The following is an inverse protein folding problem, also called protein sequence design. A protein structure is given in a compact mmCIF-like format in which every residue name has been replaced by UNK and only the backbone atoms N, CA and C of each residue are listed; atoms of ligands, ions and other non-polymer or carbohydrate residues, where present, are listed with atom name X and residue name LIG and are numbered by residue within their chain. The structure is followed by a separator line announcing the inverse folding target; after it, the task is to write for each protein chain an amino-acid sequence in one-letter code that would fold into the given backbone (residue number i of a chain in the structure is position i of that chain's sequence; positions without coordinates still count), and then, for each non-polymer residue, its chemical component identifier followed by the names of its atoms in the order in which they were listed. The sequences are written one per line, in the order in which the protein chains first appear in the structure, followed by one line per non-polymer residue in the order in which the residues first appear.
data_IF_822168697648
#
_entry.id   IF_822168697648
#
_cell.length_a   1.000
_cell.length_b   1.000
_cell.length_c   1.000
_cell.angle_alpha   90.00
_cell.angle_beta   90.00
_cell.angle_gamma   90.00
#
_symmetry.space_group_name_H-M   'P 1'
#
loop_
_entity.id
_entity.type
_entity.pdbx_description
1 polymer ?
#
# COMPACT_ATOMS: atom_id res chain seq x y z
N UNK A 1 -23.82 -64.29 18.86
CA UNK A 1 -23.02 -62.89 18.67
C UNK A 1 -24.41 -62.04 19.00
N UNK A 2 -24.44 -61.25 19.72
CA UNK A 2 -25.50 -59.67 19.99
C UNK A 2 -25.45 -59.23 18.33
N UNK A 3 -26.71 -58.42 18.20
CA UNK A 3 -26.53 -57.58 17.04
C UNK A 3 -26.08 -56.86 17.29
N UNK A 4 -25.56 -55.48 18.58
CA UNK A 4 -24.85 -54.80 19.38
C UNK A 4 -23.53 -55.08 18.63
N UNK A 5 -22.58 -56.34 18.57
CA UNK A 5 -21.40 -56.52 18.48
C UNK A 5 -21.49 -56.70 16.82
N UNK A 6 -22.02 -57.12 16.23
CA UNK A 6 -22.36 -57.23 14.89
C UNK A 6 -22.24 -56.01 13.96
N UNK A 7 -23.16 -54.89 14.38
CA UNK A 7 -23.19 -53.63 13.80
C UNK A 7 -22.02 -52.42 14.62
N UNK A 8 -21.30 -52.90 15.91
CA UNK A 8 -20.05 -51.92 15.99
C UNK A 8 -18.99 -52.68 15.53
N UNK A 9 -18.75 -53.98 15.17
CA UNK A 9 -17.78 -54.43 13.89
C UNK A 9 -18.01 -54.35 12.29
N UNK A 10 -19.23 -54.14 12.26
CA UNK A 10 -19.74 -53.03 10.72
C UNK A 10 -19.13 -51.89 10.78
N UNK A 11 -19.46 -51.08 12.06
CA UNK A 11 -19.25 -49.64 12.14
C UNK A 11 -17.46 -49.51 11.64
N UNK A 12 -16.68 -50.25 12.72
CA UNK A 12 -15.66 -50.26 12.84
C UNK A 12 -14.66 -50.58 11.40
N UNK A 13 -15.50 -51.66 10.61
CA UNK A 13 -15.25 -51.48 9.15
C UNK A 13 -15.20 -50.52 8.38
N UNK A 14 -16.24 -49.98 8.49
CA UNK A 14 -16.49 -48.86 7.71
C UNK A 14 -15.98 -47.85 7.94
N UNK A 15 -15.44 -47.18 8.92
CA UNK A 15 -14.73 -46.86 9.25
C UNK A 15 -13.18 -46.51 8.82
N UNK A 16 -12.90 -48.17 9.15
CA UNK A 16 -11.33 -48.04 8.38
C UNK A 16 -11.60 -48.31 6.84
N UNK A 17 -12.23 -48.46 6.09
CA UNK A 17 -12.88 -48.35 4.88
C UNK A 17 -12.62 -46.93 4.28
N UNK A 18 -13.10 -45.72 5.42
CA UNK A 18 -13.61 -44.62 4.76
C UNK A 18 -11.93 -43.96 5.10
N UNK A 19 -11.30 -44.12 6.02
CA UNK A 19 -9.94 -43.76 6.74
C UNK A 19 -8.83 -43.82 5.13
N UNK A 20 -9.01 -45.28 5.02
CA UNK A 20 -8.15 -45.66 3.09
C UNK A 20 -8.54 -45.13 2.28
N UNK A 21 -9.83 -44.93 2.45
CA UNK A 21 -10.62 -44.26 1.09
C UNK A 21 -9.78 -43.01 1.35
N UNK A 22 -10.03 -42.36 2.19
CA UNK A 22 -9.52 -40.75 2.28
C UNK A 22 -7.93 -41.12 1.97
N UNK A 23 -7.04 -41.62 2.64
CA UNK A 23 -5.69 -41.67 2.68
C UNK A 23 -5.16 -41.77 1.13
N UNK A 24 -5.98 -42.62 0.40
CA UNK A 24 -5.49 -43.76 -0.72
C UNK A 24 -6.09 -42.80 -2.14
N UNK A 25 -7.01 -41.81 -2.21
CA UNK A 25 -7.54 -40.86 -3.31
C UNK A 25 -7.21 -39.55 -2.84
N UNK A 26 -7.64 -39.32 -1.40
CA UNK A 26 -7.51 -37.52 -2.00
C UNK A 26 -6.10 -36.64 -2.36
N UNK A 27 -5.08 -37.70 -1.79
CA UNK A 27 -3.67 -36.92 -2.68
C UNK A 27 -3.59 -36.92 -3.93
N UNK A 28 -4.78 -37.46 -4.96
CA UNK A 28 -4.88 -38.12 -6.14
C UNK A 28 -5.61 -36.95 -6.82
N UNK A 29 -5.97 -36.70 -5.81
CA UNK A 29 -7.67 -35.32 -6.25
C UNK A 29 -6.85 -34.06 -5.61
N UNK A 30 -6.18 -33.60 -4.84
CA UNK A 30 -5.58 -32.83 -4.69
C UNK A 30 -3.93 -32.65 -4.03
N UNK A 31 -3.17 -32.66 -5.23
CA UNK A 31 -1.28 -33.07 -4.84
C UNK A 31 -0.99 -31.94 -3.99
N UNK A 32 -1.49 -30.45 -4.19
CA UNK A 32 -0.98 -29.94 -3.07
C UNK A 32 -1.14 -30.03 -1.50
N UNK A 33 -1.57 -31.00 -0.72
CA UNK A 33 -1.64 -31.37 0.34
C UNK A 33 -0.81 -32.76 1.33
N UNK A 34 0.40 -32.89 0.30
CA UNK A 34 1.96 -33.67 0.35
C UNK A 34 2.33 -32.66 1.34
N UNK A 35 3.61 -34.05 2.15
CA UNK A 35 4.30 -33.00 3.22
C UNK A 35 5.14 -32.25 2.41
N UNK A 36 5.60 -30.93 2.88
CA UNK A 36 6.18 -29.97 2.46
C UNK A 36 8.25 -30.86 2.03
N UNK A 37 8.57 -30.27 1.08
CA UNK A 37 9.85 -30.98 0.99
C UNK A 37 10.65 -29.98 1.69
N UNK A 38 11.61 -31.11 2.60
CA UNK A 38 12.77 -30.36 3.16
C UNK A 38 13.90 -29.26 2.62
N UNK A 39 14.16 -28.00 3.02
CA UNK A 39 14.83 -27.92 1.98
C UNK A 39 16.16 -28.35 2.02
N UNK A 40 16.69 -28.37 0.78
CA UNK A 40 18.06 -29.00 0.12
C UNK A 40 19.22 -27.70 0.32
N UNK A 41 19.82 -27.92 1.12
CA UNK A 41 21.54 -27.03 1.31
C UNK A 41 21.99 -27.21 0.13
N UNK A 42 22.24 -26.08 -0.42
CA UNK A 42 23.25 -25.96 -1.51
C UNK A 42 24.71 -25.30 -0.79
N UNK A 43 25.75 -25.65 -1.02
CA UNK A 43 26.76 -24.97 -0.69
C UNK A 43 27.26 -23.55 -0.63
N UNK A 44 27.01 -22.91 -0.17
CA UNK A 44 27.91 -21.82 -0.70
C UNK A 44 28.96 -21.58 -0.34
N UNK A 45 29.80 -21.26 -1.60
CA UNK A 45 31.36 -21.37 -2.24
C UNK A 45 31.45 -20.18 -1.47
N UNK A 46 32.81 -20.14 -0.63
CA UNK A 46 33.08 -18.87 0.00
C UNK A 46 33.94 -17.63 -0.93
N UNK A 47 33.76 -16.55 -1.21
CA UNK A 47 34.48 -15.60 -2.02
C UNK A 47 34.58 -14.35 -0.93
N UNK A 48 36.07 -14.32 -0.71
CA UNK A 48 36.61 -12.95 -0.11
C UNK A 48 35.69 -11.68 -0.07
N UNK A 49 35.56 -11.10 1.30
CA UNK A 49 35.64 -10.24 1.55
C UNK A 49 36.25 -8.97 1.58
N UNK A 50 36.73 -8.12 0.20
CA UNK A 50 37.52 -6.97 0.76
C UNK A 50 35.97 -5.72 -0.30
N UNK A 51 35.70 -5.11 0.62
CA UNK A 51 35.12 -3.46 -0.33
C UNK A 51 33.92 -3.04 0.22
N UNK A 52 34.19 -1.80 0.51
CA UNK A 52 33.44 -0.82 1.40
C UNK A 52 32.25 -0.51 0.31
N UNK A 53 31.08 -0.21 0.74
CA UNK A 53 29.69 0.37 0.32
C UNK A 53 29.35 0.69 -1.09
N UNK A 54 27.86 0.35 -1.17
CA UNK A 54 27.50 0.37 -2.26
C UNK A 54 25.94 -0.03 -2.21
N UNK A 55 24.97 0.96 -2.17
CA UNK A 55 23.87 0.74 -2.12
C UNK A 55 23.11 -0.02 -3.55
N UNK A 56 23.51 -1.07 -3.65
CA UNK A 56 22.70 -1.35 -5.09
C UNK A 56 21.18 -2.04 -5.21
N UNK A 57 20.14 -1.41 -5.94
CA UNK A 57 19.10 -1.08 -5.92
C UNK A 57 19.21 -1.93 -7.39
N UNK A 58 17.89 -3.05 -7.72
CA UNK A 58 18.35 -4.18 -8.96
C UNK A 58 16.87 -3.29 -9.30
N UNK A 59 17.60 -2.77 -10.71
CA UNK A 59 16.44 -2.27 -11.61
C UNK A 59 15.81 -3.29 -12.54
N UNK A 60 15.03 -3.32 -12.00
CA UNK A 60 14.19 -4.27 -13.62
C UNK A 60 13.17 -3.65 -14.52
N UNK A 61 14.08 -3.78 -15.95
CA UNK A 61 13.32 -3.07 -17.11
C UNK A 61 11.77 -3.47 -17.50
N UNK A 62 11.01 -2.95 -17.47
CA UNK A 62 9.65 -3.76 -18.20
C UNK A 62 9.71 -3.60 -19.31
N UNK A 63 8.74 -4.54 -20.23
CA UNK A 63 8.64 -4.33 -21.98
C UNK A 63 8.39 -3.16 -22.23
N UNK A 64 8.12 -1.98 -21.32
CA UNK A 64 7.38 -0.77 -22.07
C UNK A 64 8.41 0.40 -22.15
N UNK A 65 9.64 0.27 -21.47
CA UNK A 65 10.64 0.83 -21.29
C UNK A 65 10.33 2.03 -20.45
N UNK A 66 9.34 1.72 -19.26
CA UNK A 66 9.39 2.51 -17.77
C UNK A 66 10.36 2.01 -16.97
N UNK A 67 10.79 2.52 -16.52
CA UNK A 67 11.84 1.92 -15.21
C UNK A 67 10.86 1.53 -14.33
N UNK A 68 11.04 0.80 -13.49
CA UNK A 68 10.46 0.50 -12.11
C UNK A 68 11.52 0.20 -11.52
N UNK A 69 11.17 1.33 -10.50
CA UNK A 69 12.10 1.53 -9.74
C UNK A 69 12.53 0.49 -8.46
N UNK A 70 13.91 0.02 -8.47
CA UNK A 70 14.18 -0.94 -7.63
C UNK A 70 13.35 -0.93 -6.32
N UNK A 71 13.31 -1.84 -5.88
CA UNK A 71 12.62 -2.26 -4.51
C UNK A 71 13.90 -2.22 -4.01
N UNK A 72 13.78 -1.20 -2.85
CA UNK A 72 15.12 -1.20 -1.94
C UNK A 72 14.31 -1.75 -0.39
N UNK A 73 14.82 -1.33 0.81
CA UNK A 73 14.58 -1.18 2.66
C UNK A 73 13.83 0.03 2.63
N UNK A 74 13.13 -0.12 3.53
CA UNK A 74 12.44 1.85 3.85
C UNK A 74 13.50 2.72 4.36
N UNK A 75 14.03 2.20 4.75
CA UNK A 75 15.58 3.63 4.92
C UNK A 75 16.14 3.82 4.19
N UNK A 76 16.73 2.95 3.13
CA UNK A 76 16.92 3.31 1.37
C UNK A 76 16.11 4.53 1.13
N UNK A 77 15.13 4.08 0.54
CA UNK A 77 14.24 4.60 0.24
C UNK A 77 13.51 6.09 0.73
N UNK A 78 13.41 6.00 2.20
CA UNK A 78 13.41 7.41 2.88
C UNK A 78 14.32 8.49 2.60
N UNK A 79 16.15 7.96 2.54
CA UNK A 79 17.00 8.73 1.86
C UNK A 79 17.34 9.67 0.59
N UNK A 80 16.22 8.72 -0.12
CA UNK A 80 16.57 9.01 -1.42
C UNK A 80 15.48 10.31 -1.91
N UNK A 81 14.56 11.41 -0.69
CA UNK A 81 14.39 12.58 -1.66
C UNK A 81 14.29 13.42 -0.52
N UNK A 82 14.01 14.63 -0.55
CA UNK A 82 13.81 15.87 0.47
C UNK A 82 12.75 15.65 1.35
N UNK A 83 12.81 15.76 2.63
CA UNK A 83 11.10 15.17 3.79
C UNK A 83 11.24 16.33 4.76
N UNK A 84 10.19 16.37 5.26
CA UNK A 84 9.96 17.15 6.73
C UNK A 84 9.39 15.91 7.81
N UNK A 85 9.72 15.95 8.65
CA UNK A 85 9.66 15.73 9.97
C UNK A 85 8.11 15.80 10.18
N UNK A 86 7.28 14.70 10.80
CA UNK A 86 6.17 14.66 11.23
C UNK A 86 6.27 14.22 12.63
N UNK A 87 5.70 15.16 13.79
CA UNK A 87 5.75 14.19 15.45
C UNK A 87 4.41 14.23 16.01
N UNK A 88 3.27 13.51 15.85
CA UNK A 88 2.24 14.25 16.45
C UNK A 88 1.85 13.28 17.83
N UNK A 89 3.18 12.90 18.65
CA UNK A 89 2.72 11.85 19.64
C UNK A 89 2.14 10.78 19.02
N UNK A 90 1.22 10.55 18.48
CA UNK A 90 0.43 9.29 18.42
C UNK A 90 0.46 8.63 16.85
N UNK A 91 1.38 9.78 15.84
CA UNK A 91 1.99 9.65 14.97
C UNK A 91 3.48 9.95 14.16
N UNK A 92 4.65 9.32 13.76
CA UNK A 92 6.10 9.86 13.50
C UNK A 92 5.60 9.68 12.47
N UNK A 93 7.48 10.05 11.90
CA UNK A 93 7.42 9.63 10.39
C UNK A 93 7.99 10.76 9.68
N UNK A 94 7.33 10.92 8.00
CA UNK A 94 7.65 12.17 7.33
C UNK A 94 7.09 12.21 6.06
N UNK A 95 6.63 13.73 5.48
CA UNK A 95 6.49 13.68 4.65
C UNK A 95 7.45 13.57 3.23
N UNK A 96 7.15 13.05 2.27
CA UNK A 96 7.93 13.36 1.30
C UNK A 96 7.60 14.58 0.33
N UNK A 97 8.77 15.76 -0.07
CA UNK A 97 8.55 16.62 -0.80
C UNK A 97 8.34 16.62 -2.18
N UNK A 98 9.02 15.32 -2.87
CA UNK A 98 8.61 15.09 -4.13
C UNK A 98 7.08 14.53 -4.26
N UNK A 99 6.35 15.16 -4.87
CA UNK A 99 5.08 15.30 -4.85
C UNK A 99 3.93 15.44 -3.83
N UNK A 100 4.82 15.94 -2.91
CA UNK A 100 3.61 16.14 -1.14
C UNK A 100 2.93 14.64 -1.16
N UNK A 101 3.57 13.53 -0.60
CA UNK A 101 3.35 12.18 -0.47
C UNK A 101 3.40 11.97 0.90
N UNK A 102 2.44 11.36 1.68
CA UNK A 102 2.05 10.64 3.00
C UNK A 102 2.68 9.21 2.43
N UNK A 103 3.81 8.95 2.69
CA UNK A 103 4.44 7.47 2.47
C UNK A 103 5.33 7.00 3.57
N UNK A 104 5.29 7.66 4.91
CA UNK A 104 6.07 7.46 6.01
C UNK A 104 5.66 7.88 7.14
N UNK A 105 4.78 6.84 7.78
CA UNK A 105 4.15 7.26 8.86
C UNK A 105 4.06 5.81 9.94
N UNK A 106 4.41 6.23 11.56
CA UNK A 106 4.20 5.03 12.09
C UNK A 106 3.12 5.21 13.07
N UNK A 107 2.81 4.40 13.70
CA UNK A 107 1.82 4.63 14.73
C UNK A 107 2.32 3.88 16.31
N UNK A 108 2.47 5.39 17.07
CA UNK A 108 3.71 5.15 18.49
C UNK A 108 2.68 4.49 19.74
N UNK A 109 1.36 4.45 19.31
CA UNK A 109 0.27 3.52 20.63
C UNK A 109 0.54 2.45 19.66
N UNK A 110 0.86 1.42 19.00
CA UNK A 110 0.33 0.65 18.43
C UNK A 110 1.77 -0.47 18.70
N UNK A 111 1.93 -1.84 18.78
CA UNK A 111 3.17 -2.39 18.84
C UNK A 111 2.74 -3.55 17.68
N UNK A 112 3.62 -4.09 16.98
CA UNK A 112 3.27 -5.06 15.94
C UNK A 112 3.38 -6.21 16.27
N UNK A 113 3.40 -6.84 17.96
CA UNK A 113 3.16 -8.12 18.40
C UNK A 113 2.93 -7.49 20.02
N UNK A 114 2.33 -8.93 20.51
CA UNK A 114 1.95 -8.67 22.27
C UNK A 114 3.25 -8.19 23.11
N UNK A 115 4.81 -8.42 22.17
CA UNK A 115 5.91 -8.12 22.94
C UNK A 115 6.24 -6.64 23.28
N UNK A 116 6.03 -6.41 24.63
CA UNK A 116 5.93 -4.95 24.88
C UNK A 116 7.51 -4.33 24.03
N UNK A 117 9.03 -5.12 23.95
CA UNK A 117 9.59 -4.60 22.91
C UNK A 117 9.94 -4.85 21.64
N UNK A 118 8.68 -4.98 21.30
CA UNK A 118 8.33 -5.32 19.41
C UNK A 118 8.29 -4.08 18.88
N UNK A 119 8.61 -3.76 17.61
CA UNK A 119 8.58 -2.21 17.23
C UNK A 119 7.07 -1.85 17.15
N UNK A 120 7.11 -0.42 16.58
CA UNK A 120 5.83 -0.13 16.26
C UNK A 120 5.28 -0.51 15.19
N UNK A 121 4.05 -0.01 14.92
CA UNK A 121 3.31 -0.40 13.71
C UNK A 121 3.93 0.50 12.32
N UNK A 122 4.64 0.80 11.83
CA UNK A 122 4.24 1.29 10.28
C UNK A 122 3.21 1.37 9.29
N UNK A 123 2.81 2.31 9.32
CA UNK A 123 1.15 2.39 8.75
C UNK A 123 1.63 2.43 7.31
N UNK A 124 2.40 3.99 6.63
CA UNK A 124 3.04 4.39 5.61
C UNK A 124 4.44 3.61 5.14
N UNK A 125 4.13 3.33 3.99
CA UNK A 125 5.69 2.88 3.53
C UNK A 125 6.25 3.74 2.09
N UNK A 126 7.05 3.47 1.88
CA UNK A 126 7.63 4.35 0.26
C UNK A 126 7.42 3.73 -0.92
N UNK A 127 6.75 4.48 -1.65
CA UNK A 127 6.42 3.66 -3.15
C UNK A 127 7.59 2.53 -3.48
N UNK A 128 9.12 2.45 -3.00
CA UNK A 128 9.82 1.95 -3.85
C UNK A 128 10.12 0.91 -3.00
N UNK A 129 9.55 0.99 -1.75
CA UNK A 129 9.80 0.06 -0.40
C UNK A 129 9.00 -1.70 -0.37
N UNK A 130 9.66 -2.67 0.09
CA UNK A 130 8.66 -3.69 0.28
C UNK A 130 7.58 -3.00 1.39
N UNK A 131 6.36 -3.59 1.04
CA UNK A 131 5.16 -3.25 1.72
C UNK A 131 4.42 -1.84 1.51
N UNK A 132 5.29 -1.30 0.31
CA UNK A 132 4.52 -0.03 0.04
C UNK A 132 3.09 0.48 0.31
N UNK A 133 2.67 1.55 0.86
CA UNK A 133 1.38 1.83 1.01
C UNK A 133 2.00 3.55 1.34
N UNK A 134 1.01 4.40 0.09
CA UNK A 134 0.92 5.84 0.35
C UNK A 134 -0.17 6.60 -0.03
N UNK A 135 -0.51 7.88 0.56
CA UNK A 135 -1.69 8.57 0.45
C UNK A 135 -1.07 9.67 -0.19
N UNK A 136 -1.90 10.28 -1.52
CA UNK A 136 -1.37 11.76 -1.59
C UNK A 136 -2.91 12.28 -1.89
N UNK A 137 -2.69 13.54 -2.39
CA UNK A 137 -3.31 14.69 -2.94
C UNK A 137 -3.02 15.20 -3.70
N UNK A 138 -3.80 16.27 -5.15
CA UNK A 138 -3.76 16.35 -6.05
C UNK A 138 -4.55 16.51 -7.07
N UNK A 139 -4.89 17.58 -7.66
CA UNK A 139 -6.40 18.29 -8.88
C UNK A 139 -5.61 17.38 -10.06
N UNK A 140 -6.82 17.46 -10.96
CA UNK A 140 -7.10 16.92 -12.17
C UNK A 140 -7.34 17.80 -13.07
N UNK A 141 -6.90 18.20 -14.45
CA UNK A 141 -7.29 18.67 -14.85
C UNK A 141 -8.86 18.14 -16.44
N UNK A 142 -9.43 19.32 -16.65
CA UNK A 142 -10.79 18.48 -17.64
C UNK A 142 -10.40 17.98 -18.83
N UNK A 143 -9.23 17.70 -18.91
CA UNK A 143 -8.61 16.81 -20.58
C UNK A 143 -7.86 15.46 -19.75
N UNK A 144 -7.79 15.55 -18.65
CA UNK A 144 -7.02 14.08 -17.99
C UNK A 144 -5.62 14.55 -17.58
N UNK A 145 -6.00 13.73 -16.78
CA UNK A 145 -4.41 13.54 -15.93
C UNK A 145 -3.97 15.05 -14.79
N UNK A 146 -2.92 14.60 -14.11
CA UNK A 146 -2.62 15.68 -13.03
C UNK A 146 -2.23 16.81 -12.84
N UNK A 147 -2.82 17.83 -12.31
CA UNK A 147 -2.34 19.60 -12.86
C UNK A 147 -0.66 19.34 -12.26
N UNK A 148 -0.15 19.09 -10.89
CA UNK A 148 0.85 18.80 -10.53
C UNK A 148 1.69 17.28 -10.62
N UNK A 149 2.76 17.71 -11.27
CA UNK A 149 3.15 16.41 -11.55
C UNK A 149 3.81 15.53 -10.69
N UNK A 150 3.15 14.22 -10.23
CA UNK A 150 3.63 13.30 -9.15
C UNK A 150 4.93 13.44 -8.22
N UNK A 151 6.10 13.78 -9.62
CA UNK A 151 7.51 14.19 -9.60
C UNK A 151 7.60 15.49 -9.36
N UNK A 152 7.10 16.13 -8.95
CA UNK A 152 7.33 18.14 -8.60
C UNK A 152 7.47 18.24 -6.97
N UNK A 153 8.79 18.77 -7.27
CA UNK A 153 9.47 19.47 -6.05
C UNK A 153 8.85 20.42 -5.40
N UNK A 154 8.32 20.14 -3.90
CA UNK A 154 7.48 20.89 -3.39
C UNK A 154 8.28 21.61 -2.13
N UNK A 155 8.11 23.44 -2.17
CA UNK A 155 9.56 23.49 -1.32
C UNK A 155 8.90 24.19 -0.02
N UNK A 156 9.05 23.85 1.23
CA UNK A 156 8.79 24.69 2.39
C UNK A 156 8.50 26.06 2.66
N UNK A 157 7.98 26.69 2.90
CA UNK A 157 7.40 28.57 2.99
C UNK A 157 7.13 29.03 3.56
N UNK A 158 6.57 27.93 4.92
CA UNK A 158 6.54 28.06 6.32
C UNK A 158 6.43 26.44 6.83
N UNK A 159 7.09 26.41 8.17
CA UNK A 159 7.25 25.53 9.16
C UNK A 159 8.46 24.99 8.95
N UNK A 160 8.30 24.09 9.78
CA UNK A 160 10.17 23.22 10.13
C UNK A 160 9.75 21.78 9.74
N UNK A 161 8.22 21.59 11.03
CA UNK A 161 8.14 20.43 10.90
C UNK A 161 6.74 20.13 11.59
N UNK A 162 6.52 19.40 11.02
CA UNK A 162 4.61 19.29 11.34
C UNK A 162 4.58 18.97 12.43
N UNK A 163 3.65 19.43 13.41
CA UNK A 163 3.14 18.87 14.74
C UNK A 163 1.45 19.28 15.38
N UNK A 164 1.27 18.72 16.12
CA UNK A 164 -0.19 19.47 16.94
C UNK A 164 -0.45 21.01 16.35
N UNK A 165 0.94 21.60 16.55
CA UNK A 165 0.52 22.91 16.96
C UNK A 165 1.65 23.75 15.96
N UNK A 166 2.20 22.90 15.05
CA UNK A 166 2.99 23.78 14.04
C UNK A 166 2.87 22.79 12.78
N UNK A 167 1.94 23.93 11.69
CA UNK A 167 1.05 23.17 10.70
C UNK A 167 2.33 24.33 9.16
N UNK A 168 1.96 22.97 8.38
CA UNK A 168 3.56 23.35 7.40
C UNK A 168 2.93 23.76 6.16
N UNK A 169 3.51 24.28 5.20
CA UNK A 169 3.06 25.36 4.33
C UNK A 169 3.99 25.07 3.66
N UNK A 170 3.87 24.77 2.09
CA UNK A 170 4.47 23.81 1.01
C UNK A 170 3.82 24.90 -0.38
N UNK A 171 5.07 24.95 -1.26
CA UNK A 171 4.92 25.42 -2.57
C UNK A 171 5.33 24.60 -3.75
N UNK A 172 4.60 24.48 -4.77
CA UNK A 172 5.08 24.30 -6.39
C UNK A 172 4.30 25.12 -7.29
N UNK A 173 5.17 25.09 -7.95
CA UNK A 173 4.19 25.80 -9.38
C UNK A 173 4.34 24.28 -10.40
N UNK A 174 2.86 24.59 -11.12
CA UNK A 174 2.87 23.73 -12.35
C UNK A 174 3.47 23.80 -13.26
N UNK A 175 3.14 22.92 -14.55
CA UNK A 175 4.44 23.16 -15.57
C UNK A 175 3.31 24.06 -16.43
N UNK A 176 1.97 24.06 -16.44
CA UNK A 176 0.67 25.54 -16.76
C UNK A 176 1.22 27.06 -16.09
N UNK A 177 1.89 26.85 -14.95
CA UNK A 177 2.49 28.44 -14.69
C UNK A 177 1.33 28.83 -13.46
N UNK A 178 0.52 27.65 -12.94
CA UNK A 178 -0.52 27.61 -11.92
C UNK A 178 0.62 27.49 -10.54
N UNK A 179 0.36 28.86 -9.47
CA UNK A 179 1.04 28.38 -8.13
C UNK A 179 0.11 27.79 -7.72
N UNK A 180 0.56 26.84 -6.84
CA UNK A 180 -0.29 25.85 -5.67
C UNK A 180 0.47 26.21 -4.42
N UNK A 181 -0.24 26.25 -3.37
CA UNK A 181 0.24 26.12 -2.07
C UNK A 181 -0.66 25.40 -1.34
N UNK A 182 -0.18 24.65 -0.69
CA UNK A 182 -0.70 23.55 0.29
C UNK A 182 -0.09 23.85 1.54
N UNK A 183 -0.97 24.01 2.63
CA UNK A 183 -1.36 23.84 3.91
C UNK A 183 -1.46 23.05 4.75
N UNK A 184 -0.57 22.22 5.58
CA UNK A 184 -0.83 21.00 6.10
C UNK A 184 -1.22 21.08 7.45
N UNK A 185 -2.18 20.82 8.48
CA UNK A 185 -2.25 20.79 9.27
C UNK A 185 -3.09 19.44 10.20
N UNK A 186 -2.21 19.01 11.65
CA UNK A 186 -2.71 18.03 12.05
C UNK A 186 -4.41 18.35 12.67
N UNK A 187 -5.26 17.40 12.92
CA UNK A 187 -6.57 17.98 13.27
C UNK A 187 -6.82 16.72 13.93
N UNK A 188 -6.76 16.91 15.90
CA UNK A 188 -7.28 15.39 16.87
C UNK A 188 -5.82 14.69 16.76
N UNK A 189 -6.20 13.72 16.65
CA UNK A 189 -4.95 12.37 16.87
C UNK A 189 -4.15 11.84 15.73
N UNK A 190 -5.43 11.66 14.56
CA UNK A 190 -4.73 10.99 13.29
C UNK A 190 -5.52 11.46 12.35
N UNK A 191 -5.76 12.56 12.34
CA UNK A 191 -6.47 13.42 10.80
C UNK A 191 -5.46 14.36 10.93
N UNK A 192 -5.15 13.96 9.52
CA UNK A 192 -4.68 15.64 8.68
C UNK A 192 -5.72 16.57 7.94
N UNK A 193 -5.42 17.55 7.75
CA UNK A 193 -6.07 18.78 6.69
C UNK A 193 -5.19 19.47 5.74
N UNK A 194 -5.36 19.09 4.53
CA UNK A 194 -4.86 19.87 3.63
C UNK A 194 -5.99 20.80 3.13
N UNK A 195 -5.12 22.26 3.15
CA UNK A 195 -5.53 23.36 2.16
C UNK A 195 -5.07 23.50 1.49
N UNK A 196 -5.68 23.58 0.14
CA UNK A 196 -4.65 24.06 -1.43
C UNK A 196 -5.49 25.67 -1.67
N UNK A 197 -4.70 26.30 -1.96
CA UNK A 197 -4.70 27.35 -2.38
C UNK A 197 -4.04 27.37 -4.56
N UNK A 198 -4.87 27.55 -4.99
CA UNK A 198 -4.54 27.77 -6.62
C UNK A 198 -4.48 29.23 -7.20
N UNK A 199 -3.18 29.74 -7.54
CA UNK A 199 -2.93 31.14 -8.40
C UNK A 199 -2.84 30.92 -9.36
N UNK A 200 -3.98 31.58 -10.58
CA UNK A 200 -4.25 31.62 -11.98
C UNK A 200 -4.36 33.04 -12.28
N UNK A 201 -2.72 32.86 -13.26
CA UNK A 201 -2.98 35.07 -13.84
C UNK A 201 -3.52 34.70 -15.34
N UNK A 202 -3.57 33.50 -15.67
CA UNK A 202 -3.90 33.29 -17.31
C UNK A 202 -4.93 33.75 -17.55
N UNK A 203 -5.17 34.07 -19.14
CA UNK A 203 -6.41 34.57 -19.32
C UNK A 203 -7.40 33.81 -19.44
N UNK A 204 -6.90 32.62 -20.26
CA UNK A 204 -7.73 31.23 -20.57
C UNK A 204 -8.33 30.87 -18.90
N UNK A 205 -9.96 30.38 -18.63
CA UNK A 205 -10.60 29.50 -17.70
C UNK A 205 -9.76 28.21 -17.71
N UNK A 206 -9.57 27.88 -16.57
CA UNK A 206 -9.08 26.32 -16.26
C UNK A 206 -9.97 25.89 -15.56
N UNK A 207 -10.19 24.11 -15.47
CA UNK A 207 -11.25 23.53 -15.28
C UNK A 207 -10.43 22.54 -14.55
N UNK A 208 -11.02 21.91 -12.66
CA UNK A 208 -9.61 21.11 -12.20
C UNK A 208 -10.61 20.68 -11.41
N UNK A 209 -10.26 19.71 -10.91
CA UNK A 209 -11.28 18.33 -9.76
C UNK A 209 -10.41 17.86 -9.34
N UNK A 210 -10.56 18.14 -7.78
CA UNK A 210 -9.84 17.46 -6.65
C UNK A 210 -9.43 16.05 -6.79
N UNK A 211 -8.52 15.25 -6.23
CA UNK A 211 -7.97 13.59 -6.57
C UNK A 211 -7.40 13.52 -5.57
N UNK A 212 -8.15 12.26 -4.33
CA UNK A 212 -6.94 11.86 -3.37
C UNK A 212 -6.61 10.65 -3.46
N UNK A 213 -5.67 9.81 -3.30
CA UNK A 213 -5.57 8.35 -3.95
C UNK A 213 -4.74 7.82 -2.57
N UNK A 214 -4.62 6.19 -2.48
CA UNK A 214 -4.04 5.28 -1.55
C UNK A 214 -3.51 4.27 -1.90
N UNK A 215 -2.62 4.43 -2.49
CA UNK A 215 -1.88 3.08 -3.16
C UNK A 215 -1.21 2.32 -2.07
N UNK A 216 -1.66 1.20 -2.33
CA UNK A 216 -1.00 -0.29 -1.96
C UNK A 216 -0.29 -1.11 -3.15
N UNK A 217 0.66 -1.17 -2.67
CA UNK A 217 1.76 -1.97 -4.01
C UNK A 217 2.38 -3.48 -3.57
N UNK A 218 2.11 -3.98 -2.07
CA UNK A 218 2.40 -5.65 -2.29
C UNK A 218 0.74 -6.33 -1.92
N UNK A 219 0.97 -7.63 -2.39
CA UNK A 219 -0.17 -8.46 -2.25
C UNK A 219 -0.42 -8.65 -0.88
N UNK A 220 -1.85 -8.39 -0.05
CA UNK A 220 -2.28 -8.64 1.30
C UNK A 220 -2.64 -9.90 1.41
N UNK A 221 -2.11 -10.81 2.09
CA UNK A 221 -2.47 -12.14 2.54
C UNK A 221 -3.61 -12.07 3.39
N UNK A 222 -5.01 -11.97 3.62
CA UNK A 222 -6.01 -12.45 3.56
C UNK A 222 -5.64 -14.03 4.47
N UNK A 223 -6.24 -14.08 5.61
CA UNK A 223 -6.43 -15.13 6.76
C UNK A 223 -7.85 -14.91 7.00
N UNK A 224 -8.16 -15.93 7.58
CA UNK A 224 -9.67 -16.34 8.16
C UNK A 224 -10.79 -15.18 8.68
N UNK A 225 -9.71 -14.43 8.88
CA UNK A 225 -10.15 -14.11 10.56
C UNK A 225 -9.87 -12.43 9.87
N UNK A 226 -9.44 -11.96 8.71
CA UNK A 226 -9.04 -10.62 8.80
C UNK A 226 -10.17 -10.24 7.42
N UNK A 227 -10.08 -9.07 7.30
CA UNK A 227 -10.94 -8.53 6.05
C UNK A 227 -9.98 -7.55 5.84
N UNK A 228 -9.57 -7.75 4.05
CA UNK A 228 -8.47 -6.51 3.38
C UNK A 228 -9.12 -6.15 2.54
N UNK A 229 -9.38 -5.14 1.72
CA UNK A 229 -9.95 -4.34 0.90
C UNK A 229 -9.96 -3.21 0.23
N UNK A 230 -10.12 -2.34 -0.39
CA UNK A 230 -10.88 -0.93 -0.45
C UNK A 230 -12.25 -0.70 0.28
N UNK A 231 -12.61 0.39 1.15
CA UNK A 231 -13.97 0.67 1.61
C UNK A 231 -13.99 2.00 1.25
N UNK A 232 -15.38 2.10 1.08
CA UNK A 232 -15.59 3.83 0.75
C UNK A 232 -17.27 4.02 1.56
N UNK A 233 -17.90 5.11 1.51
CA UNK A 233 -19.42 4.94 1.52
C UNK A 233 -19.79 6.45 0.53
N UNK A 234 -20.57 6.16 0.09
CA UNK A 234 -21.30 6.59 -1.39
C UNK A 234 -23.10 6.85 -0.93
N UNK A 235 -23.17 8.04 -1.06
CA UNK A 235 -24.77 8.21 -0.96
C UNK A 235 -25.36 7.25 0.05
N UNK A 236 -24.78 7.35 1.28
CA UNK A 236 -24.69 6.68 2.39
C UNK A 236 -25.13 5.20 2.84
N UNK A 237 -24.10 4.71 1.21
CA UNK A 237 -24.31 3.05 1.38
C UNK A 237 -22.78 2.50 1.35
N UNK A 238 -22.49 1.40 2.62
CA UNK A 238 -21.46 0.89 2.35
C UNK A 238 -20.85 0.16 0.66
N UNK A 239 -19.65 0.14 0.32
CA UNK A 239 -19.48 -0.43 -0.28
C UNK A 239 -17.62 -0.48 -0.23
N UNK A 240 -17.67 -2.23 0.10
CA UNK A 240 -16.50 -3.16 0.02
C UNK A 240 -15.54 -3.84 -1.02
N UNK A 241 -14.33 -3.57 -1.58
CA UNK A 241 -13.85 -4.10 -2.59
C UNK A 241 -12.51 -4.81 -2.11
N UNK A 242 -12.52 -6.35 -2.19
CA UNK A 242 -11.25 -6.85 -1.84
C UNK A 242 -10.65 -7.00 -2.93
N UNK A 243 -8.72 -6.99 -2.30
CA UNK A 243 -8.07 -6.74 -3.27
C UNK A 243 -7.78 -7.48 -4.05
N UNK A 244 -8.28 -9.08 -4.03
CA UNK A 244 -7.48 -10.09 -4.59
C UNK A 244 -8.83 -10.11 -5.81
N UNK A 245 -9.90 -9.01 -5.61
CA UNK A 245 -10.23 -9.28 -6.30
C UNK A 245 -10.70 -8.23 -7.95
N UNK A 246 -10.18 -7.54 -7.24
CA UNK A 246 -9.61 -5.47 -7.76
C UNK A 246 -8.41 -6.18 -9.05
N UNK A 247 -7.40 -6.96 -8.59
CA UNK A 247 -6.24 -7.50 -9.14
C UNK A 247 -6.51 -8.13 -10.40
N UNK A 248 -7.61 -9.08 -10.85
CA UNK A 248 -7.68 -9.73 -11.69
C UNK A 248 -7.84 -8.72 -12.82
N UNK A 249 -7.53 -9.29 -13.92
CA UNK A 249 -7.84 -8.81 -15.47
C UNK A 249 -9.12 -8.65 -16.00
N UNK A 250 -9.91 -9.64 -15.46
CA UNK A 250 -11.02 -9.70 -15.71
C UNK A 250 -12.29 -9.23 -15.09
N UNK A 251 -11.78 -8.24 -14.24
CA UNK A 251 -12.60 -7.32 -13.34
C UNK A 251 -12.89 -5.99 -14.26
N UNK A 252 -14.30 -5.78 -14.02
CA UNK A 252 -14.83 -4.14 -14.59
C UNK A 252 -13.71 -3.29 -14.94
N UNK A 253 -12.88 -2.39 -15.47
CA UNK A 253 -12.16 -1.28 -15.67
C UNK A 253 -12.89 -0.40 -15.13
N UNK A 254 -13.68 0.06 -14.00
CA UNK A 254 -14.67 0.61 -13.49
C UNK A 254 -14.32 -0.03 -11.58
N UNK A 255 -14.70 -0.96 -11.80
CA UNK A 255 -13.35 -1.45 -10.25
C UNK A 255 -12.21 -1.86 -10.12
N UNK A 256 -11.68 -1.78 -11.50
CA UNK A 256 -10.34 -2.01 -11.20
C UNK A 256 -9.07 -0.61 -10.62
N UNK A 257 -8.77 -0.45 -9.48
CA UNK A 257 -7.86 0.17 -8.97
C UNK A 257 -6.20 0.06 -8.92
N UNK A 258 -5.80 0.30 -10.37
CA UNK A 258 -4.62 0.31 -10.71
C UNK A 258 -4.37 1.03 -11.21
N UNK A 259 -3.60 1.68 -11.07
CA UNK A 259 -3.02 2.61 -12.48
C UNK A 259 -1.86 2.22 -13.31
N UNK A 260 -1.44 1.08 -13.18
CA UNK A 260 -0.61 0.45 -14.30
C UNK A 260 -1.38 -0.03 -15.47
N UNK A 261 -2.67 0.01 -15.94
CA UNK A 261 -2.88 -0.87 -17.02
C UNK A 261 -3.29 0.41 -18.05
N UNK A 262 -3.11 1.11 -17.77
CA UNK A 262 -3.34 2.51 -18.47
C UNK A 262 -5.22 3.08 -18.57
N UNK A 263 -6.16 2.69 -17.96
CA UNK A 263 -7.18 2.89 -18.17
C UNK A 263 -7.60 3.44 -16.70
N UNK A 264 -8.42 4.75 -16.72
CA UNK A 264 -8.60 5.66 -15.62
C UNK A 264 -9.46 4.55 -14.90
N UNK A 265 -9.22 3.81 -13.79
CA UNK A 265 -10.26 3.17 -13.13
C UNK A 265 -9.64 3.71 -11.51
N UNK A 266 -10.37 4.26 -10.90
CA UNK A 266 -10.85 5.13 -9.69
C UNK A 266 -11.66 5.13 -9.34
N UNK A 267 -12.12 5.33 -7.67
CA UNK A 267 -13.41 5.94 -6.84
C UNK A 267 -13.30 7.36 -7.02
N UNK A 268 -13.75 7.71 -7.73
CA UNK A 268 -13.66 9.11 -7.74
C UNK A 268 -14.94 9.24 -6.50
N UNK A 269 -14.34 9.54 -5.30
CA UNK A 269 -15.58 10.31 -4.29
C UNK A 269 -15.40 11.39 -4.21
N UNK A 270 -16.15 12.67 -4.56
CA UNK A 270 -16.99 13.58 -3.87
C UNK A 270 -16.57 13.85 -2.87
N UNK A 271 -15.40 13.76 -1.71
CA UNK A 271 -15.34 14.20 0.23
C UNK A 271 -15.91 12.72 0.79
N UNK A 272 -14.83 12.04 1.30
CA UNK A 272 -14.84 10.96 2.26
C UNK A 272 -13.29 10.89 2.89
N UNK A 273 -13.88 9.81 4.07
CA UNK A 273 -12.25 9.25 4.50
C UNK A 273 -12.11 8.09 3.47
N UNK A 274 -10.45 8.21 2.89
CA UNK A 274 -9.77 7.10 2.42
C UNK A 274 -9.29 6.44 3.14
#
# INVERSE_FOLDING_TARGET
MNEDMRNMFLAIGVSLLLVFAVQTFLPQIFPSLGPEPEPQVTPAQAGDESGEGSAGGLTVTGTDGESVAAIVTRGAALDGNERVTIDTGVLTGSLNLTGAVFDDLTLTGYRQSVDPTSPFVDLLHPQNSRGGYNVAHNWMTSVGGALIDPKAQWTVVAGNELTPDTPLTLETTTATGIRVERRIEVVDDYLFRLTDRLDHNGTQGVTLAPIGTVNRYDEVIDDRYTTTGYISVLERKLREHKYGKIAKPSTNPEERLNPTSGETGGIVSTGGWV
#
